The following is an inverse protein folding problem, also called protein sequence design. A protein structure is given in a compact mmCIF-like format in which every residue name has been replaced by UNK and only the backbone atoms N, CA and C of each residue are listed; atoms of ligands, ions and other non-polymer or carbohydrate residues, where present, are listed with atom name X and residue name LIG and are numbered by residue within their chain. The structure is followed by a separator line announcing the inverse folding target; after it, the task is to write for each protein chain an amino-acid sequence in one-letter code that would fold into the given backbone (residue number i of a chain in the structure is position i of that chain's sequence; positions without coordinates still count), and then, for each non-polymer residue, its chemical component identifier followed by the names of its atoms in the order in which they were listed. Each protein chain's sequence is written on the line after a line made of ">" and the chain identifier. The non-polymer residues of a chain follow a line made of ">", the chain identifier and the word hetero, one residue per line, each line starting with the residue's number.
data_IF_903113589292
#
_entry.id   IF_903113589292
#
_cell.length_a   1.000
_cell.length_b   1.000
_cell.length_c   1.000
_cell.angle_alpha   90.00
_cell.angle_beta   90.00
_cell.angle_gamma   90.00
#
_symmetry.space_group_name_H-M   'P 1'
#
loop_
_entity.id
_entity.type
_entity.pdbx_description
1 polymer ?
#
# COMPACT_ATOMS: atom_id res chain seq x y z
N UNK A 1 -12.95 -14.67 -14.57
CA UNK A 1 -13.77 -14.21 -15.53
C UNK A 1 -13.22 -14.36 -16.85
N UNK A 2 -13.70 -15.73 -17.10
CA UNK A 2 -13.26 -16.23 -18.83
C UNK A 2 -13.97 -17.76 -18.84
N UNK A 3 -14.11 -18.75 -17.89
CA UNK A 3 -13.81 -20.01 -18.05
C UNK A 3 -16.01 -20.84 -17.71
N UNK A 4 -16.34 -19.58 -17.58
CA UNK A 4 -18.02 -20.28 -17.07
C UNK A 4 -19.20 -20.38 -18.10
N UNK A 5 -18.83 -19.64 -19.02
CA UNK A 5 -19.83 -20.04 -20.94
C UNK A 5 -19.37 -21.59 -21.10
N UNK A 6 -18.49 -21.95 -21.24
CA UNK A 6 -18.41 -23.65 -21.95
C UNK A 6 -19.17 -24.44 -20.98
N UNK A 7 -19.22 -24.72 -19.60
CA UNK A 7 -19.54 -25.82 -19.05
C UNK A 7 -21.06 -25.46 -19.24
N UNK A 8 -21.79 -24.75 -19.28
CA UNK A 8 -23.44 -24.63 -19.49
C UNK A 8 -23.58 -25.04 -21.18
N UNK A 9 -22.74 -24.94 -21.45
CA UNK A 9 -22.88 -25.31 -22.94
C UNK A 9 -23.13 -26.74 -23.45
N UNK A 10 -22.64 -27.71 -22.55
CA UNK A 10 -21.76 -29.36 -22.55
C UNK A 10 -23.18 -29.78 -21.89
N UNK A 11 -24.39 -28.71 -21.04
CA UNK A 11 -25.10 -29.31 -19.71
C UNK A 11 -26.86 -29.57 -21.05
N UNK A 12 -26.54 -28.56 -22.10
CA UNK A 12 -28.15 -28.35 -22.54
C UNK A 12 -28.25 -29.33 -23.81
N UNK A 13 -26.57 -29.82 -24.27
CA UNK A 13 -26.46 -30.99 -25.72
C UNK A 13 -26.99 -32.25 -24.86
N UNK A 14 -26.76 -32.07 -23.79
CA UNK A 14 -26.92 -34.04 -22.87
C UNK A 14 -28.17 -33.53 -22.71
N UNK A 15 -29.21 -33.02 -22.16
CA UNK A 15 -30.41 -33.02 -22.11
C UNK A 15 -31.72 -32.68 -23.23
N UNK A 16 -30.98 -32.60 -24.59
CA UNK A 16 -31.67 -32.55 -25.57
C UNK A 16 -31.59 -34.08 -26.39
N UNK A 17 -30.91 -34.51 -26.09
CA UNK A 17 -30.79 -36.33 -26.88
C UNK A 17 -31.99 -36.86 -26.31
N UNK A 18 -33.01 -36.65 -26.70
CA UNK A 18 -34.00 -37.61 -26.86
C UNK A 18 -34.33 -38.57 -28.12
N UNK A 19 -34.25 -39.89 -27.58
CA UNK A 19 -33.97 -41.05 -28.42
C UNK A 19 -35.32 -41.15 -29.22
N UNK A 20 -35.52 -40.73 -30.48
CA UNK A 20 -36.92 -41.17 -31.35
C UNK A 20 -37.50 -42.41 -31.31
N UNK A 21 -38.82 -42.61 -30.87
CA UNK A 21 -39.44 -43.78 -30.81
C UNK A 21 -39.73 -44.60 -31.87
N UNK A 22 -38.80 -45.36 -32.46
CA UNK A 22 -39.27 -46.73 -33.04
C UNK A 22 -39.85 -47.62 -32.94
N UNK A 23 -41.50 -47.59 -33.40
CA UNK A 23 -42.34 -48.50 -32.45
C UNK A 23 -41.90 -49.85 -33.51
N UNK A 24 -41.31 -50.91 -33.07
CA UNK A 24 -40.96 -52.68 -33.46
C UNK A 24 -41.09 -53.57 -32.35
N UNK A 25 -42.05 -54.25 -32.50
CA UNK A 25 -42.22 -55.36 -31.64
C UNK A 25 -41.36 -56.56 -31.29
N UNK A 26 -40.96 -56.46 -29.86
CA UNK A 26 -40.45 -58.02 -29.35
C UNK A 26 -39.67 -57.81 -28.22
N UNK A 27 -39.64 -59.05 -27.31
CA UNK A 27 -39.12 -59.62 -26.02
C UNK A 27 -38.47 -58.32 -25.28
N UNK A 28 -39.13 -59.31 -23.83
CA UNK A 28 -38.10 -58.59 -22.61
C UNK A 28 -37.24 -59.32 -22.23
N UNK A 29 -36.15 -58.16 -21.98
CA UNK A 29 -35.37 -59.11 -20.66
C UNK A 29 -35.94 -57.50 -19.53
N UNK A 30 -36.29 -58.27 -18.34
CA UNK A 30 -36.97 -57.30 -16.98
C UNK A 30 -35.61 -57.39 -16.27
N UNK A 31 -34.78 -56.26 -15.73
CA UNK A 31 -33.88 -55.95 -15.22
C UNK A 31 -32.61 -55.60 -16.16
N UNK A 32 -32.18 -55.25 -17.42
CA UNK A 32 -31.46 -55.41 -17.79
C UNK A 32 -30.95 -53.60 -17.91
N UNK A 33 -28.99 -53.40 -17.36
CA UNK A 33 -28.78 -52.36 -17.09
C UNK A 33 -29.08 -50.98 -17.10
N UNK A 34 -29.77 -50.65 -16.84
CA UNK A 34 -30.51 -49.16 -16.42
C UNK A 34 -30.04 -48.46 -15.43
N UNK A 35 -29.88 -49.39 -14.11
CA UNK A 35 -29.16 -49.46 -12.79
C UNK A 35 -28.31 -48.90 -12.59
N UNK A 36 -26.88 -49.79 -13.61
CA UNK A 36 -26.04 -49.43 -13.84
C UNK A 36 -25.58 -47.98 -13.96
N UNK A 37 -26.26 -47.10 -15.12
CA UNK A 37 -25.98 -46.03 -15.56
C UNK A 37 -26.39 -44.98 -14.33
N UNK A 38 -27.61 -45.47 -13.52
CA UNK A 38 -27.76 -44.70 -12.04
C UNK A 38 -26.69 -44.59 -11.22
N UNK A 39 -26.44 -46.01 -10.92
CA UNK A 39 -24.73 -46.00 -9.61
C UNK A 39 -23.95 -45.47 -10.42
N UNK A 40 -23.36 -45.48 -11.81
CA UNK A 40 -22.43 -44.99 -12.11
C UNK A 40 -21.99 -43.30 -12.64
N UNK A 41 -23.39 -42.78 -12.48
CA UNK A 41 -23.71 -41.28 -12.10
C UNK A 41 -24.01 -41.14 -10.80
N UNK A 42 -24.07 -41.55 -9.80
CA UNK A 42 -23.98 -41.67 -8.37
C UNK A 42 -22.93 -41.45 -7.93
N UNK A 43 -21.47 -42.71 -8.61
CA UNK A 43 -20.23 -42.17 -8.34
C UNK A 43 -19.23 -41.41 -8.79
N UNK A 44 -19.59 -40.61 -10.01
CA UNK A 44 -19.21 -39.93 -10.52
C UNK A 44 -19.51 -38.58 -9.73
N UNK A 45 -20.66 -38.27 -9.42
CA UNK A 45 -20.59 -37.25 -8.83
C UNK A 45 -20.48 -36.74 -7.58
N UNK A 46 -20.02 -38.46 -6.68
CA UNK A 46 -19.23 -38.66 -5.54
C UNK A 46 -18.06 -37.94 -5.59
N UNK A 47 -17.08 -38.53 -6.42
CA UNK A 47 -16.00 -38.51 -7.10
C UNK A 47 -15.73 -36.82 -7.51
N UNK A 48 -16.80 -36.47 -8.17
CA UNK A 48 -16.77 -34.72 -8.13
C UNK A 48 -16.57 -34.10 -7.07
N UNK A 49 -17.82 -34.61 -6.26
CA UNK A 49 -18.11 -34.03 -4.62
C UNK A 49 -17.23 -33.83 -3.93
N UNK A 50 -16.31 -35.20 -3.99
CA UNK A 50 -15.14 -35.35 -3.02
C UNK A 50 -13.44 -34.89 -3.76
N UNK A 51 -13.72 -34.30 -5.06
CA UNK A 51 -12.36 -33.38 -5.68
C UNK A 51 -12.74 -32.17 -5.21
N UNK A 52 -13.99 -31.79 -5.50
CA UNK A 52 -15.00 -30.25 -4.63
C UNK A 52 -14.66 -29.88 -3.62
N UNK A 53 -14.17 -31.00 -2.73
CA UNK A 53 -14.09 -30.42 -1.28
C UNK A 53 -12.72 -31.02 -0.77
N UNK A 54 -12.47 -31.25 -1.48
CA UNK A 54 -10.98 -31.36 -1.42
C UNK A 54 -10.19 -29.88 -1.72
N UNK A 55 -10.29 -29.26 -3.31
CA UNK A 55 -10.58 -28.20 -3.80
C UNK A 55 -10.49 -26.89 -3.15
N UNK A 56 -11.75 -27.26 -2.14
CA UNK A 56 -12.32 -26.15 -1.52
C UNK A 56 -11.66 -26.22 -0.12
N UNK A 57 -10.89 -27.75 0.18
CA UNK A 57 -10.01 -27.21 1.88
C UNK A 57 -8.80 -26.95 1.27
N UNK A 58 -7.89 -27.06 0.26
CA UNK A 58 -6.66 -26.56 -0.21
C UNK A 58 -6.75 -25.27 -0.25
N UNK A 59 -7.75 -24.59 -0.95
CA UNK A 59 -7.89 -23.11 -0.75
C UNK A 59 -8.41 -22.36 0.53
N UNK A 60 -8.52 -22.96 1.43
CA UNK A 60 -8.69 -22.67 2.84
C UNK A 60 -7.20 -22.53 3.89
N UNK A 61 -6.06 -23.52 3.39
CA UNK A 61 -5.15 -23.62 3.41
C UNK A 61 -3.65 -22.62 3.13
N UNK A 62 -4.29 -22.31 1.72
CA UNK A 62 -3.55 -21.03 1.21
C UNK A 62 -3.98 -20.06 1.50
N UNK A 63 -4.78 -19.75 2.41
CA UNK A 63 -4.61 -18.80 3.52
C UNK A 63 -3.08 -18.66 4.24
N UNK A 64 -2.12 -18.83 3.99
CA UNK A 64 -0.98 -18.14 5.04
C UNK A 64 -1.32 -16.90 4.97
N UNK A 65 -1.65 -16.47 6.01
CA UNK A 65 -1.84 -14.83 6.25
C UNK A 65 -0.17 -14.39 5.63
N UNK A 66 -0.72 -13.13 4.37
CA UNK A 66 0.55 -12.44 3.92
C UNK A 66 1.18 -11.69 4.57
N UNK A 67 2.69 -11.73 4.58
CA UNK A 67 3.65 -10.65 5.64
C UNK A 67 3.26 -9.15 5.53
N UNK A 68 2.07 -9.05 4.72
CA UNK A 68 1.81 -7.77 4.52
C UNK A 68 0.52 -7.03 5.18
N UNK A 69 -0.14 -8.39 6.24
CA UNK A 69 -0.65 -7.83 6.93
C UNK A 69 -0.49 -6.98 7.95
N UNK A 70 -0.86 -5.84 8.04
CA UNK A 70 -0.44 -4.87 9.05
C UNK A 70 -0.47 -5.18 10.64
N UNK A 71 0.67 -5.35 11.49
CA UNK A 71 0.39 -5.91 13.13
C UNK A 71 0.03 -4.25 12.91
N UNK A 72 -1.10 -4.29 13.35
CA UNK A 72 -2.02 -2.87 14.00
C UNK A 72 -0.97 -2.20 15.32
N UNK A 73 -0.71 -3.40 16.05
CA UNK A 73 -0.30 -3.04 17.36
C UNK A 73 0.67 -2.48 17.88
N UNK A 74 1.68 -2.28 16.54
CA UNK A 74 2.86 -1.27 16.64
C UNK A 74 2.53 0.10 15.67
N UNK A 75 1.61 0.45 16.88
CA UNK A 75 1.81 2.29 16.76
C UNK A 75 2.54 2.53 17.22
N UNK A 76 3.74 3.86 16.44
CA UNK A 76 4.13 5.02 16.74
C UNK A 76 3.58 5.84 17.17
N UNK A 77 4.04 6.76 18.08
CA UNK A 77 3.32 8.32 18.41
C UNK A 77 4.41 8.66 18.27
N UNK A 78 4.78 9.84 16.77
CA UNK A 78 5.71 10.07 16.16
C UNK A 78 5.43 11.84 16.18
N UNK A 79 3.61 11.72 16.40
CA UNK A 79 3.48 13.53 16.17
C UNK A 79 2.52 13.97 17.07
N UNK A 80 2.70 13.12 18.51
CA UNK A 80 1.87 13.87 19.00
C UNK A 80 2.66 15.37 19.19
N UNK A 81 1.97 16.62 19.65
CA UNK A 81 2.55 17.80 19.91
C UNK A 81 3.60 17.70 20.24
N UNK A 82 5.04 18.17 19.50
CA UNK A 82 6.18 18.16 19.96
C UNK A 82 6.31 18.89 21.26
N UNK A 83 6.96 18.57 22.21
CA UNK A 83 7.33 18.93 23.44
C UNK A 83 7.79 20.46 23.57
N UNK A 84 7.67 20.68 24.19
CA UNK A 84 7.60 22.72 24.40
C UNK A 84 9.09 22.87 24.06
N UNK A 85 9.59 23.74 23.47
CA UNK A 85 11.45 24.08 22.94
C UNK A 85 11.44 23.97 24.16
N UNK A 86 12.50 23.19 24.69
CA UNK A 86 13.50 23.52 25.76
C UNK A 86 14.50 24.33 24.96
N UNK A 87 14.75 25.93 25.86
CA UNK A 87 14.95 27.24 25.15
C UNK A 87 16.38 27.07 24.80
N UNK A 88 16.35 26.74 23.75
CA UNK A 88 17.86 26.69 22.77
C UNK A 88 17.62 27.88 22.32
N UNK A 89 18.03 28.93 22.91
CA UNK A 89 18.60 30.54 21.53
C UNK A 89 18.78 29.96 20.33
N UNK A 90 18.42 30.09 19.21
CA UNK A 90 19.23 29.80 18.08
C UNK A 90 19.00 31.14 17.06
N UNK A 91 20.14 31.35 16.33
CA UNK A 91 20.34 32.64 15.77
C UNK A 91 19.59 32.16 14.27
N UNK A 92 18.14 32.90 14.20
CA UNK A 92 17.28 33.35 13.15
C UNK A 92 18.40 33.77 12.10
N UNK A 93 19.24 32.34 11.63
CA UNK A 93 19.11 32.84 9.89
C UNK A 93 17.95 33.08 9.41
N UNK A 94 17.62 34.15 8.12
CA UNK A 94 16.68 34.52 7.56
C UNK A 94 15.37 33.66 7.61
N UNK A 95 13.87 33.70 7.55
CA UNK A 95 13.03 32.84 7.88
C UNK A 95 12.56 31.88 6.19
N UNK A 96 13.30 30.52 6.93
CA UNK A 96 13.47 29.69 5.68
C UNK A 96 12.00 29.91 5.55
N UNK A 97 11.67 30.22 3.99
CA UNK A 97 10.76 29.43 3.25
C UNK A 97 10.43 28.10 3.00
N UNK A 98 9.36 27.50 3.17
CA UNK A 98 9.39 25.81 1.74
C UNK A 98 9.13 26.28 0.82
N UNK A 99 10.37 26.34 -0.42
CA UNK A 99 10.21 26.04 -1.47
C UNK A 99 10.12 24.74 -2.00
N UNK A 100 9.86 24.26 -3.56
CA UNK A 100 10.03 22.97 -4.03
C UNK A 100 11.40 22.59 -4.18
N UNK A 101 12.25 23.42 -4.56
CA UNK A 101 13.26 23.54 -4.10
C UNK A 101 13.91 22.76 -3.11
N UNK A 102 13.53 23.59 -1.78
CA UNK A 102 14.02 22.68 -0.36
C UNK A 102 13.27 21.28 -0.27
N UNK A 103 11.59 21.22 -0.91
CA UNK A 103 11.14 19.85 -0.65
C UNK A 103 11.87 18.72 -1.47
N UNK A 104 12.62 19.13 -2.83
CA UNK A 104 13.26 17.60 -3.19
C UNK A 104 14.30 17.78 -2.63
N UNK A 105 15.56 18.44 -1.81
CA UNK A 105 16.27 17.98 -1.19
C UNK A 105 16.18 17.22 0.16
N UNK A 106 14.85 17.39 1.02
CA UNK A 106 14.68 16.49 2.05
C UNK A 106 14.77 14.90 1.50
N UNK A 107 15.56 14.21 2.57
CA UNK A 107 15.09 12.62 2.30
C UNK A 107 13.46 12.51 2.71
N UNK A 108 13.71 11.18 2.64
CA UNK A 108 12.24 10.40 2.44
C UNK A 108 11.49 11.15 3.99
N UNK A 109 12.37 10.41 5.13
CA UNK A 109 11.99 10.56 6.75
C UNK A 109 11.76 12.03 7.32
N UNK A 110 12.02 12.97 6.46
CA UNK A 110 12.09 14.50 6.55
C UNK A 110 10.72 14.79 6.21
N UNK A 111 10.45 14.40 4.71
CA UNK A 111 9.51 14.69 4.09
C UNK A 111 8.37 14.20 4.42
N UNK A 112 8.34 12.96 5.27
CA UNK A 112 7.08 12.43 6.41
C UNK A 112 7.00 13.44 7.67
N UNK A 113 7.92 13.57 8.00
CA UNK A 113 8.26 14.95 9.33
C UNK A 113 7.42 16.21 9.07
N UNK A 114 7.70 16.60 7.79
CA UNK A 114 6.74 17.86 7.26
C UNK A 114 5.94 17.48 7.44
N UNK A 115 5.35 16.39 6.37
CA UNK A 115 3.25 16.49 6.49
C UNK A 115 3.16 16.31 7.63
N UNK A 116 3.44 14.89 8.18
CA UNK A 116 2.94 15.10 9.79
C UNK A 116 2.74 16.48 10.50
N UNK A 117 3.98 16.81 10.70
CA UNK A 117 3.90 18.32 11.12
C UNK A 117 2.73 19.24 11.12
N UNK A 118 2.32 19.46 9.52
CA UNK A 118 1.65 20.47 8.32
C UNK A 118 0.62 19.76 8.97
N UNK A 119 -0.50 18.49 8.80
CA UNK A 119 -1.30 17.92 9.06
C UNK A 119 -1.82 18.69 10.93
N UNK A 120 -0.63 17.96 11.93
CA UNK A 120 -0.60 18.42 13.00
C UNK A 120 -0.81 19.63 13.79
N UNK A 121 -0.30 20.75 12.99
CA UNK A 121 -0.55 22.28 12.67
C UNK A 121 -1.90 22.76 12.68
N UNK A 122 -3.00 21.77 12.39
CA UNK A 122 -3.84 21.88 11.42
C UNK A 122 -5.45 21.28 13.21
N UNK A 123 -4.42 20.60 13.85
CA UNK A 123 -5.67 19.68 15.02
C UNK A 123 -6.16 18.79 15.01
N UNK A 124 -4.91 17.60 13.84
CA UNK A 124 -5.35 16.27 13.14
C UNK A 124 -4.19 15.83 13.97
N UNK A 125 -5.12 14.66 14.78
CA UNK A 125 -3.68 13.86 14.95
C UNK A 125 -2.86 12.85 13.79
N UNK A 126 -1.50 12.54 14.19
CA UNK A 126 -1.15 12.48 13.12
C UNK A 126 -0.54 10.96 13.70
N UNK A 127 -0.30 9.60 12.98
CA UNK A 127 0.60 8.83 13.55
C UNK A 127 1.16 7.82 11.97
N UNK A 128 2.66 7.61 12.37
CA UNK A 128 3.23 7.22 11.20
C UNK A 128 2.78 5.13 11.23
N UNK A 129 2.76 4.70 10.04
CA UNK A 129 3.18 3.38 10.34
C UNK A 129 4.56 2.68 10.38
N UNK A 130 4.66 1.84 10.56
CA UNK A 130 6.02 0.98 9.98
C UNK A 130 6.40 1.50 8.54
N UNK A 131 7.79 1.76 8.48
CA UNK A 131 8.02 2.23 7.31
C UNK A 131 7.66 0.60 6.25
N UNK A 132 7.10 0.67 4.86
CA UNK A 132 6.82 -0.36 4.25
C UNK A 132 8.04 -1.15 3.32
N UNK A 133 7.97 -1.98 2.34
CA UNK A 133 9.04 -2.75 2.14
C UNK A 133 9.58 -1.94 0.95
N UNK A 134 9.14 -0.84 0.45
CA UNK A 134 9.62 0.30 -0.26
C UNK A 134 10.54 1.46 0.37
N UNK A 135 10.22 1.50 1.37
CA UNK A 135 10.78 2.38 2.69
C UNK A 135 9.80 3.65 2.38
N UNK A 136 10.06 4.19 3.47
CA UNK A 136 8.71 5.47 3.87
C UNK A 136 7.57 4.81 4.68
N UNK A 137 7.00 5.43 5.48
CA UNK A 137 6.23 5.61 6.24
C UNK A 137 4.57 6.03 5.87
N UNK A 138 3.40 5.41 5.69
CA UNK A 138 2.29 6.15 5.69
C UNK A 138 1.51 6.57 6.72
N UNK A 139 1.15 7.60 6.80
CA UNK A 139 0.83 8.45 7.70
C UNK A 139 -0.93 8.07 8.07
N UNK A 140 -1.45 7.34 8.89
CA UNK A 140 -2.46 7.60 9.70
C UNK A 140 -3.32 8.93 10.30
N UNK A 141 -4.32 9.55 9.92
CA UNK A 141 -4.45 11.01 10.16
C UNK A 141 -6.18 10.25 11.28
N UNK A 142 -6.04 11.02 12.52
CA UNK A 142 -7.36 10.96 13.25
C UNK A 142 -7.60 12.13 13.94
N UNK A 143 -9.32 12.28 13.23
CA UNK A 143 -9.97 13.40 14.32
C UNK A 143 -9.65 13.35 16.06
N UNK A 144 -9.83 14.24 16.53
CA UNK A 144 -9.66 13.97 18.23
C UNK A 144 -10.47 12.87 18.71
N UNK A 145 -9.92 12.20 19.56
CA UNK A 145 -10.25 11.49 20.32
C UNK A 145 -11.22 10.11 19.38
N UNK A 146 -10.62 10.22 18.29
CA UNK A 146 -11.34 8.72 17.94
C UNK A 146 -10.15 7.80 17.44
N UNK A 147 -10.52 6.75 17.43
CA UNK A 147 -9.57 5.34 17.30
C UNK A 147 -9.76 4.97 15.79
N UNK A 148 -10.46 5.22 15.07
CA UNK A 148 -10.35 4.68 13.77
C UNK A 148 -9.87 6.38 13.02
N UNK A 149 -8.65 5.94 12.05
CA UNK A 149 -8.10 7.34 11.59
C UNK A 149 -9.58 7.19 10.30
N UNK A 150 -9.24 8.53 9.78
CA UNK A 150 -10.54 8.66 8.43
C UNK A 150 -9.79 9.46 7.56
N UNK A 151 -8.42 9.24 7.36
CA UNK A 151 -7.43 9.17 6.02
C UNK A 151 -6.41 8.85 6.36
N UNK A 152 -5.01 8.41 5.27
CA UNK A 152 -4.52 7.89 5.01
C UNK A 152 -3.08 8.80 4.39
N UNK A 153 -1.90 8.76 4.59
CA UNK A 153 -1.33 9.50 4.05
C UNK A 153 -0.04 8.78 3.13
N UNK A 154 0.47 8.78 2.37
CA UNK A 154 1.59 9.08 1.84
C UNK A 154 2.65 9.65 1.11
N UNK A 155 4.33 9.67 1.95
CA UNK A 155 4.87 10.71 0.97
C UNK A 155 6.16 9.41 0.10
N UNK A 156 6.82 10.98 -0.94
CA UNK A 156 7.50 10.34 -2.06
C UNK A 156 8.49 11.16 -2.33
N UNK A 157 9.36 10.82 -2.54
CA UNK A 157 10.58 11.38 -3.26
C UNK A 157 9.94 11.71 -4.91
N UNK A 158 11.10 12.56 -5.51
CA UNK A 158 10.64 12.81 -6.61
C UNK A 158 11.34 11.73 -7.56
N UNK A 159 11.14 11.02 -8.87
CA UNK A 159 11.58 10.80 -9.47
C UNK A 159 11.85 8.77 -9.75
N UNK A 160 10.27 8.20 -9.50
CA UNK A 160 10.80 6.86 -9.89
C UNK A 160 9.01 6.21 -9.75
N UNK A 161 8.77 6.56 -10.98
CA UNK A 161 7.29 6.63 -11.36
C UNK A 161 6.71 4.64 -10.76
N UNK A 162 7.68 4.51 -10.75
CA UNK A 162 7.33 2.31 -10.72
C UNK A 162 7.43 2.63 -9.02
N UNK A 163 8.14 2.90 -8.41
CA UNK A 163 7.82 3.39 -7.16
C UNK A 163 6.98 4.05 -6.71
N UNK A 164 6.63 5.16 -6.92
CA UNK A 164 5.58 5.98 -6.62
C UNK A 164 3.95 5.50 -7.34
N UNK A 165 3.99 4.47 -8.47
CA UNK A 165 2.59 3.54 -8.37
C UNK A 165 2.75 2.82 -7.59
N UNK A 166 3.90 2.04 -7.07
CA UNK A 166 3.69 0.50 -5.94
C UNK A 166 2.96 1.36 -4.97
N UNK A 167 3.83 2.79 -4.34
CA UNK A 167 3.13 3.26 -3.18
C UNK A 167 1.81 4.05 -3.09
N UNK A 168 1.26 4.10 -4.38
CA UNK A 168 -0.13 4.47 -4.68
C UNK A 168 -0.62 3.17 -4.06
N UNK A 169 -0.79 2.00 -4.72
CA UNK A 169 -1.07 0.47 -4.57
C UNK A 169 -0.73 0.28 -2.81
N UNK A 170 0.27 0.42 -2.12
CA UNK A 170 0.29 0.09 -0.79
C UNK A 170 -0.74 0.81 -0.23
N UNK A 171 -0.63 2.30 -0.80
CA UNK A 171 -1.95 3.09 0.19
C UNK A 171 -3.13 2.32 0.00
N UNK A 172 -3.56 2.59 -1.35
CA UNK A 172 -5.18 1.77 -1.55
C UNK A 172 -5.22 0.88 -0.31
N UNK A 173 -4.45 0.12 -0.72
CA UNK A 173 -4.58 -1.62 0.27
C UNK A 173 -4.43 -1.36 1.99
N UNK A 174 -3.70 -0.49 2.55
CA UNK A 174 -3.74 -0.11 3.40
C UNK A 174 -5.25 1.17 3.76
N UNK A 175 -5.74 1.45 3.05
CA UNK A 175 -7.33 2.31 2.90
C UNK A 175 -7.77 1.31 3.67
N UNK A 176 -8.00 0.43 2.62
CA UNK A 176 -9.51 -0.78 2.76
C UNK A 176 -9.01 -1.40 3.76
N UNK A 177 -7.67 -1.70 4.06
CA UNK A 177 -7.65 -2.14 5.61
C UNK A 177 -7.78 -1.67 6.84
N UNK A 178 -7.76 -0.54 6.68
CA UNK A 178 -8.66 0.59 7.81
C UNK A 178 -9.10 0.90 7.77
N UNK A 179 -10.33 0.70 6.55
CA UNK A 179 -11.39 1.15 6.75
C UNK A 179 -11.82 2.79 6.17
N UNK A 180 -11.09 3.13 5.58
CA UNK A 180 -10.39 4.84 5.83
C UNK A 180 -11.15 5.24 4.30
N UNK A 181 -11.79 5.98 4.08
CA UNK A 181 -12.68 6.20 2.63
C UNK A 181 -12.04 8.00 1.85
N UNK A 182 -10.74 8.07 2.79
CA UNK A 182 -9.68 9.13 2.43
C UNK A 182 -8.18 8.73 2.09
N UNK A 183 -7.71 8.66 0.78
CA UNK A 183 -6.22 8.38 0.73
C UNK A 183 -5.48 9.90 0.14
N UNK A 184 -4.47 10.06 0.45
CA UNK A 184 -3.96 10.92 -0.13
C UNK A 184 -2.14 10.63 -0.47
N UNK A 185 -1.51 10.93 -1.63
CA UNK A 185 -0.44 10.44 -2.11
C UNK A 185 -0.15 11.81 -2.09
N UNK A 186 1.33 12.16 -1.25
CA UNK A 186 1.91 13.55 -1.54
C UNK A 186 3.69 13.51 -2.31
N UNK A 187 4.26 14.15 -2.96
CA UNK A 187 4.97 14.33 -3.88
C UNK A 187 5.96 15.54 -3.80
N UNK A 188 6.92 15.38 -3.59
CA UNK A 188 8.05 16.13 -3.17
C UNK A 188 8.22 17.29 -4.27
N UNK A 189 8.11 16.51 -5.58
CA UNK A 189 8.35 17.33 -7.13
C UNK A 189 6.99 16.61 -7.68
N UNK A 190 7.09 17.22 -9.25
CA UNK A 190 6.00 16.36 -10.08
C UNK A 190 5.42 14.97 -10.47
N UNK A 191 4.16 15.42 -10.76
CA UNK A 191 3.37 13.70 -10.46
C UNK A 191 3.38 13.61 -11.69
N UNK A 192 4.38 12.26 -12.87
CA UNK A 192 3.96 12.04 -13.83
C UNK A 192 2.58 11.56 -14.13
N UNK A 193 2.04 11.55 -15.65
CA UNK A 193 0.61 10.75 -16.26
C UNK A 193 0.63 9.31 -15.69
N UNK A 194 1.78 8.54 -15.60
CA UNK A 194 1.17 7.10 -14.88
C UNK A 194 0.68 7.52 -13.63
N UNK A 195 1.74 7.86 -12.46
CA UNK A 195 1.50 7.93 -11.39
C UNK A 195 -0.18 8.42 -10.86
N UNK A 196 -0.60 8.91 -11.73
CA UNK A 196 -1.88 9.94 -11.87
C UNK A 196 -2.94 9.42 -12.29
N UNK A 197 -2.51 8.34 -13.22
CA UNK A 197 -3.81 7.67 -13.44
C UNK A 197 -3.28 6.20 -12.32
N UNK A 198 -2.52 5.94 -11.79
CA UNK A 198 -2.71 4.89 -11.20
C UNK A 198 -3.37 5.69 -9.63
N UNK A 199 -3.36 6.56 -9.70
CA UNK A 199 -3.86 7.16 -8.13
C UNK A 199 -5.59 7.48 -8.58
N UNK A 200 -6.15 8.10 -9.47
CA UNK A 200 -6.93 8.29 -10.18
C UNK A 200 -7.66 7.07 -10.40
N UNK A 201 -7.46 5.34 -10.75
CA UNK A 201 -7.85 4.14 -10.24
C UNK A 201 -8.38 4.03 -9.09
N UNK A 202 -7.20 4.06 -8.09
CA UNK A 202 -7.40 3.73 -6.38
C UNK A 202 -7.85 4.16 -5.53
N UNK A 203 -8.89 5.54 -6.41
CA UNK A 203 -9.78 6.74 -5.89
C UNK A 203 -8.55 7.74 -4.36
N UNK A 204 -7.14 7.74 -4.90
CA UNK A 204 -6.30 8.38 -4.30
C UNK A 204 -6.30 9.88 -4.96
N UNK A 205 -6.49 10.58 -3.54
CA UNK A 205 -6.16 11.87 -3.59
C UNK A 205 -4.54 12.26 -4.22
N UNK A 206 -4.18 13.44 -4.62
CA UNK A 206 -2.45 13.99 -4.94
C UNK A 206 -2.36 14.92 -4.78
N UNK A 207 -1.20 15.22 -4.30
CA UNK A 207 -0.42 16.92 -3.94
C UNK A 207 1.03 16.29 -4.42
N UNK A 208 1.02 17.38 -5.43
CA UNK A 208 2.25 17.85 -5.81
C UNK A 208 3.62 18.59 -5.66
N UNK A 209 4.62 19.19 -5.25
CA UNK A 209 5.43 19.70 -4.93
C UNK A 209 5.15 21.04 -4.50
N UNK A 210 4.55 21.89 -5.76
CA UNK A 210 3.81 22.89 -5.77
C UNK A 210 2.40 23.13 -4.84
N UNK A 211 1.89 22.25 -4.76
CA UNK A 211 0.83 22.55 -4.25
C UNK A 211 1.09 22.03 -2.48
N UNK A 212 1.69 21.52 -2.18
CA UNK A 212 2.42 21.07 -0.93
C UNK A 212 2.85 22.42 -0.77
N UNK A 213 3.78 23.27 -1.47
CA UNK A 213 4.34 24.57 -0.71
C UNK A 213 3.03 25.55 -0.40
N UNK A 214 1.76 25.36 -1.65
CA UNK A 214 0.67 26.38 -1.31
C UNK A 214 0.06 25.99 -0.34
N UNK A 215 -0.14 25.04 0.25
CA UNK A 215 -0.51 24.12 1.28
C UNK A 215 -0.24 24.86 2.52
N UNK A 216 1.49 24.57 2.79
CA UNK A 216 1.90 25.03 3.98
C UNK A 216 1.83 26.34 3.98
N UNK A 217 2.16 27.00 3.24
CA UNK A 217 2.36 28.95 3.30
C UNK A 217 0.79 29.46 3.67
N UNK A 218 -0.22 28.38 3.99
CA UNK A 218 -2.17 28.71 4.29
C UNK A 218 -1.42 28.79 6.21
N UNK A 219 -0.18 28.09 6.77
CA UNK A 219 -0.53 27.82 8.23
C UNK A 219 0.29 29.57 8.21
N UNK A 220 0.00 29.52 9.67
CA UNK A 220 0.56 30.73 10.62
C UNK A 220 2.07 30.77 10.49
N UNK A 221 2.91 31.63 10.22
CA UNK A 221 4.14 32.24 10.11
C UNK A 221 4.66 31.64 11.56
N UNK A 222 4.40 31.09 13.21
CA UNK A 222 4.99 30.88 14.38
C UNK A 222 5.11 29.48 13.74
N UNK A 223 3.81 28.92 12.97
CA UNK A 223 3.91 27.79 13.06
C UNK A 223 4.84 26.79 11.49
N UNK A 224 4.93 27.87 10.64
CA UNK A 224 5.69 27.64 9.68
C UNK A 224 6.88 27.30 9.87
N UNK A 225 7.37 28.42 10.86
CA UNK A 225 8.94 28.15 11.24
C UNK A 225 9.18 27.44 12.31
N UNK A 226 8.49 27.25 13.02
CA UNK A 226 8.55 25.64 13.64
C UNK A 226 8.95 24.37 13.03
N UNK A 227 7.86 24.24 12.17
CA UNK A 227 8.45 23.07 11.45
C UNK A 227 9.47 22.90 10.83
N UNK A 228 9.93 23.82 9.76
CA UNK A 228 11.08 24.19 9.39
C UNK A 228 12.24 23.94 10.08
N UNK A 229 11.97 24.90 11.15
CA UNK A 229 13.20 24.31 11.94
C UNK A 229 13.36 23.14 12.48
N UNK A 230 12.30 22.24 12.90
CA UNK A 230 12.59 21.03 13.45
C UNK A 230 13.10 20.19 11.99
N UNK A 231 12.27 20.19 11.05
CA UNK A 231 13.01 19.44 9.63
C UNK A 231 14.24 19.77 9.52
N UNK A 232 14.83 20.34 9.20
CA UNK A 232 15.68 21.55 8.71
C UNK A 232 16.83 21.20 9.84
N UNK A 233 16.64 20.67 11.29
CA UNK A 233 17.99 20.69 12.68
C UNK A 233 19.04 19.90 12.56
N UNK A 234 19.13 19.29 11.17
CA UNK A 234 20.25 18.23 11.24
C UNK A 234 20.75 17.78 9.92
N UNK A 235 21.25 16.82 9.43
CA UNK A 235 21.46 15.82 8.17
C UNK A 235 20.02 15.88 7.65
N UNK A 236 19.43 16.42 6.69
CA UNK A 236 18.17 16.48 5.87
C UNK A 236 18.29 15.76 4.94
N UNK A 237 19.46 15.68 4.52
CA UNK A 237 20.10 15.28 2.87
C UNK A 237 19.91 13.57 2.78
N UNK A 238 20.61 13.10 4.13
CA UNK A 238 21.20 11.80 3.64
C UNK A 238 20.10 11.31 4.04
N UNK A 239 19.82 9.81 3.24
CA UNK A 239 18.00 8.69 3.44
C UNK A 239 18.64 8.38 5.30
N UNK A 240 17.72 8.62 5.89
CA UNK A 240 17.24 7.14 7.22
C UNK A 240 16.83 5.89 6.80
N UNK A 241 17.57 5.08 7.59
CA UNK A 241 17.13 3.39 7.21
C UNK A 241 16.36 3.44 7.67
N UNK A 242 15.08 2.95 6.83
CA UNK A 242 13.59 2.39 7.11
C UNK A 242 13.42 0.77 8.41
N UNK A 243 14.58 0.37 8.58
CA UNK A 243 14.15 -0.54 9.37
C UNK A 243 14.85 -0.37 11.14
N UNK A 244 16.28 0.91 11.06
CA UNK A 244 16.59 1.15 12.03
C UNK A 244 16.77 2.70 12.51
N UNK A 245 16.18 3.68 11.65
CA UNK A 245 16.02 5.13 12.07
C UNK A 245 17.32 5.85 11.92
N UNK A 246 18.65 5.03 11.44
CA UNK A 246 20.09 5.29 11.93
C UNK A 246 20.23 6.51 9.65
N UNK A 247 20.99 7.55 9.79
CA UNK A 247 20.94 7.84 8.57
C UNK A 247 22.18 6.85 7.68
N UNK A 248 22.08 6.68 6.61
CA UNK A 248 22.54 5.88 5.74
C UNK A 248 23.62 6.28 5.15
N UNK A 249 24.35 5.08 4.80
CA UNK A 249 26.50 5.77 4.49
C UNK A 249 26.42 5.27 3.01
N UNK A 250 26.69 6.38 2.16
CA UNK A 250 26.88 5.93 0.75
C UNK A 250 28.11 5.15 0.20
N UNK A 251 27.73 3.91 -0.55
CA UNK A 251 29.04 2.71 -1.07
C UNK A 251 29.10 2.98 -2.18
N UNK A 252 29.82 3.39 -3.11
CA UNK A 252 30.24 3.00 -4.01
C UNK A 252 30.35 1.62 -4.35
N UNK A 253 29.34 0.97 -5.38
CA UNK A 253 29.35 -0.01 -6.21
C UNK A 253 30.23 -0.22 -7.71
N UNK A 254 31.03 -1.53 -8.13
CA UNK A 254 31.27 -1.29 -9.68
C UNK A 254 30.37 -0.83 -10.51
N UNK A 255 29.14 -0.55 -10.34
CA UNK A 255 27.39 -0.65 -11.52
C UNK A 255 26.99 1.16 -11.01
N UNK A 256 26.74 1.27 -9.46
CA UNK A 256 25.73 2.18 -9.02
C UNK A 256 26.62 2.66 -7.38
N UNK A 257 26.50 3.85 -7.22
CA UNK A 257 26.65 4.01 -6.12
C UNK A 257 24.93 3.85 -4.96
N UNK A 258 25.19 3.51 -3.80
CA UNK A 258 23.78 2.19 -3.05
C UNK A 258 24.50 2.95 -1.54
N UNK A 259 22.72 3.43 -1.32
CA UNK A 259 23.16 3.42 0.31
C UNK A 259 22.73 2.40 1.09
N UNK A 260 23.91 2.17 2.13
CA UNK A 260 23.56 0.74 2.46
C UNK A 260 23.42 1.44 4.42
N UNK A 261 22.76 0.56 5.11
CA UNK A 261 22.71 0.91 6.79
C UNK A 261 23.75 0.60 7.46
N UNK A 262 24.66 1.50 8.08
CA UNK A 262 25.75 1.38 8.81
C UNK A 262 25.71 -0.31 9.66
N UNK A 263 24.32 -0.15 10.07
CA UNK A 263 24.82 -1.00 11.85
C UNK A 263 24.59 -2.49 10.58
N UNK A 264 25.10 -2.85 9.67
CA UNK A 264 25.47 -3.99 8.92
C UNK A 264 26.64 -4.89 9.80
N UNK A 265 26.22 -5.99 10.05
CA UNK A 265 24.99 -7.37 9.55
C UNK A 265 23.66 -7.30 9.99
N UNK A 266 23.66 -6.21 11.38
CA UNK A 266 22.08 -6.35 11.88
C UNK A 266 21.56 -6.12 11.55
N UNK A 267 21.79 -4.89 10.48
CA UNK A 267 20.52 -4.43 9.89
C UNK A 267 21.27 -4.56 8.02
N UNK A 268 20.14 -5.06 7.08
CA UNK A 268 21.05 -5.35 5.67
C UNK A 268 20.21 -4.52 5.11
N UNK A 269 19.40 -3.69 5.40
CA UNK A 269 18.81 -2.61 4.35
C UNK A 269 19.87 -1.86 3.49
N UNK A 270 19.33 -1.49 2.18
CA UNK A 270 19.70 -1.18 1.03
C UNK A 270 18.69 -0.26 0.17
N UNK A 271 19.26 0.89 0.03
CA UNK A 271 18.56 1.47 -0.99
C UNK A 271 19.63 2.32 -1.78
N UNK A 272 18.79 2.31 -3.89
CA UNK A 272 19.26 3.00 -4.23
C UNK A 272 20.11 4.76 -4.12
N UNK A 273 21.12 5.05 -4.37
CA UNK A 273 21.37 6.80 -4.49
C UNK A 273 20.77 7.03 -5.53
N UNK A 274 20.28 8.28 -5.75
CA UNK A 274 19.79 9.13 -6.53
C UNK A 274 20.68 9.13 -7.39
N UNK A 275 20.90 9.15 -8.72
CA UNK A 275 21.67 9.55 -9.80
C UNK A 275 21.20 10.97 -9.32
N UNK A 276 22.71 11.73 -9.20
CA UNK A 276 22.58 13.19 -9.24
C UNK A 276 22.50 13.83 -11.10
#
# INVERSE_FOLDING_TARGET
>A
MAIEGWVWSVIVVLLSATPAAAAGRSAQTPWGTEWMWVVGIAVLALIVWQISQRWLAESRDDEEEPAWRWDFTEVYPYYTTPPPPETIAFELSEPRELTVALLRQLEWKRLEELVGAWYAAQGIVVQATHPGTVGGSNLLLYRGGEHRPFACVTCSPPHEPSLNIRRVRELAALMASTETAQGTFISAGEITPEVRAAAGAEGVERIDGPGLVARFAALRVEDRDRILHAVLRDDYRTPTCPNCGVKMELVETATKPMWRCPNFPRCQRRMAARSG
#
